data_IF_473208848468
#
_entry.id   IF_473208848468
#
_cell.length_a   1.000
_cell.length_b   1.000
_cell.length_c   1.000
_cell.angle_alpha   90.00
_cell.angle_beta   90.00
_cell.angle_gamma   90.00
#
_symmetry.space_group_name_H-M   'P 1'
#
loop_
_entity.id
_entity.type
_entity.pdbx_description
1 polymer ?
#
# COMPACT_ATOMS: atom_id res chain seq x y z
N UNK A 1 6.33 -11.44 17.22
CA UNK A 1 7.71 -10.80 17.30
C UNK A 1 8.22 -10.16 16.14
N UNK A 2 7.41 -8.66 15.80
CA UNK A 2 7.69 -7.90 15.23
C UNK A 2 9.48 -7.56 14.36
N UNK A 3 9.45 -8.35 12.98
CA UNK A 3 10.47 -8.62 12.03
C UNK A 3 10.19 -7.89 11.24
N UNK A 4 11.22 -7.80 10.37
CA UNK A 4 11.24 -7.10 8.78
C UNK A 4 11.34 -8.59 8.01
N UNK A 5 10.09 -8.92 7.47
CA UNK A 5 10.07 -9.79 6.67
C UNK A 5 10.70 -9.78 4.90
N UNK A 6 11.56 -10.60 4.58
CA UNK A 6 12.15 -10.80 3.35
C UNK A 6 12.13 -12.36 2.58
N UNK A 7 11.12 -12.13 1.83
CA UNK A 7 11.36 -13.35 0.73
C UNK A 7 12.53 -13.20 -0.26
N UNK A 8 13.02 -14.35 -0.25
CA UNK A 8 14.16 -14.62 -1.69
C UNK A 8 13.64 -15.39 -2.50
N UNK A 9 13.46 -15.08 -3.46
CA UNK A 9 12.81 -15.74 -4.50
C UNK A 9 13.97 -16.28 -5.57
N UNK A 10 13.72 -17.83 -6.06
CA UNK A 10 14.95 -17.90 -7.04
C UNK A 10 14.63 -19.06 -8.10
N UNK A 11 15.20 -18.07 -9.15
CA UNK A 11 14.48 -19.00 -10.17
C UNK A 11 15.28 -18.49 -11.27
N UNK A 12 15.95 -19.42 -12.42
CA UNK A 12 16.13 -19.26 -13.59
C UNK A 12 14.87 -19.08 -15.15
N UNK A 13 14.32 -19.35 -14.49
CA UNK A 13 12.74 -19.25 -15.61
C UNK A 13 12.03 -17.82 -15.52
N UNK A 14 10.91 -17.61 -16.20
CA UNK A 14 9.45 -16.63 -16.27
C UNK A 14 8.70 -17.37 -15.46
N UNK A 15 7.57 -16.60 -14.99
CA UNK A 15 6.71 -17.09 -14.34
C UNK A 15 5.53 -17.09 -14.48
N UNK A 16 4.25 -17.82 -14.52
CA UNK A 16 2.90 -17.66 -14.78
C UNK A 16 2.42 -16.59 -14.11
N UNK A 17 1.35 -16.41 -14.45
CA UNK A 17 0.51 -14.95 -14.42
C UNK A 17 -1.20 -15.61 -14.31
N UNK A 18 -1.80 -15.12 -13.42
CA UNK A 18 -3.22 -15.03 -13.71
C UNK A 18 -3.52 -14.86 -15.38
N UNK A 19 -4.65 -15.68 -15.62
CA UNK A 19 -4.51 -16.55 -16.98
C UNK A 19 -4.13 -17.82 -17.20
N UNK A 20 -3.32 -18.02 -17.01
CA UNK A 20 -2.56 -19.35 -17.73
C UNK A 20 -2.61 -20.19 -17.03
N UNK A 21 -3.48 -20.15 -15.70
CA UNK A 21 -4.05 -21.70 -15.40
C UNK A 21 -5.21 -21.97 -15.65
N UNK A 22 -5.67 -20.94 -16.79
CA UNK A 22 -6.96 -21.59 -17.70
C UNK A 22 -6.36 -22.76 -18.77
N UNK A 23 -5.08 -23.19 -19.16
CA UNK A 23 -4.79 -24.83 -19.54
C UNK A 23 -4.58 -25.74 -19.48
N UNK A 24 -4.82 -25.34 -18.00
CA UNK A 24 -4.95 -26.59 -16.79
C UNK A 24 -5.93 -27.03 -16.00
N UNK A 25 -7.31 -26.41 -16.53
CA UNK A 25 -8.36 -26.14 -15.93
C UNK A 25 -8.31 -25.32 -14.76
N UNK A 26 -7.03 -24.64 -13.82
CA UNK A 26 -7.49 -23.79 -13.09
C UNK A 26 -7.64 -22.18 -13.02
N UNK A 27 -9.19 -22.06 -13.52
CA UNK A 27 -10.17 -21.00 -14.24
C UNK A 27 -10.22 -20.27 -13.26
N UNK A 28 -10.27 -20.56 -11.92
CA UNK A 28 -10.70 -19.97 -10.53
C UNK A 28 -9.68 -18.59 -10.26
N UNK A 29 -9.86 -17.47 -10.15
CA UNK A 29 -9.52 -16.52 -10.07
C UNK A 29 -8.46 -16.91 -8.42
N UNK A 30 -7.77 -16.43 -8.01
CA UNK A 30 -6.53 -16.69 -6.94
C UNK A 30 -7.89 -15.95 -5.99
N UNK A 31 -7.56 -16.97 -4.50
CA UNK A 31 -8.73 -16.25 -3.49
C UNK A 31 -7.76 -15.41 -2.54
N UNK A 32 -6.43 -15.28 -2.50
CA UNK A 32 -5.57 -14.79 -1.60
C UNK A 32 -5.72 -15.54 -0.30
N UNK A 33 -5.92 -16.60 0.18
CA UNK A 33 -5.97 -17.39 1.85
C UNK A 33 -4.74 -18.56 1.24
N UNK A 34 -4.81 -18.58 2.97
CA UNK A 34 -3.79 -19.95 2.86
C UNK A 34 -4.45 -21.67 2.32
N UNK A 35 -3.98 -21.91 1.74
CA UNK A 35 -4.24 -23.54 1.44
C UNK A 35 -2.98 -24.26 1.53
N UNK A 36 -2.25 -23.91 2.52
CA UNK A 36 -1.52 -24.96 3.18
C UNK A 36 -1.60 -26.02 4.49
N UNK A 37 -1.47 -26.89 4.05
CA UNK A 37 -2.47 -27.80 4.21
C UNK A 37 -0.97 -28.84 4.99
N UNK A 38 -0.80 -29.36 6.32
CA UNK A 38 0.56 -30.05 7.23
C UNK A 38 1.58 -29.70 6.34
N UNK A 39 2.12 -28.42 6.56
CA UNK A 39 3.34 -28.34 5.57
C UNK A 39 3.14 -28.13 4.04
N UNK A 40 1.95 -28.45 3.44
CA UNK A 40 2.37 -29.04 1.38
C UNK A 40 1.07 -28.30 1.28
N UNK A 41 1.51 -27.33 0.24
CA UNK A 41 0.65 -26.73 -0.61
C UNK A 41 -0.73 -27.80 -0.80
N UNK A 42 -2.02 -27.66 -1.02
CA UNK A 42 -3.20 -28.07 -1.64
C UNK A 42 -3.34 -28.76 -2.78
N UNK A 43 -3.18 -30.12 -3.23
CA UNK A 43 -2.95 -29.98 -4.69
C UNK A 43 -4.76 -29.67 -4.85
N UNK A 44 -5.77 -29.54 -4.10
CA UNK A 44 -6.82 -29.45 -5.00
C UNK A 44 -7.24 -27.67 -5.31
N UNK A 45 -6.48 -27.27 -4.31
CA UNK A 45 -6.09 -25.50 -4.28
C UNK A 45 -5.84 -25.39 -5.93
N UNK A 46 -4.39 -26.19 -6.05
CA UNK A 46 -3.31 -26.08 -7.22
C UNK A 46 -4.42 -26.25 -8.59
N UNK A 47 -5.49 -27.13 -8.54
CA UNK A 47 -6.62 -27.25 -9.71
C UNK A 47 -7.17 -26.80 -9.87
N UNK A 48 -7.78 -25.55 -8.64
CA UNK A 48 -8.89 -24.76 -8.55
C UNK A 48 -8.86 -23.38 -8.88
N UNK A 49 -7.75 -23.04 -8.13
CA UNK A 49 -7.76 -21.83 -8.65
C UNK A 49 -6.32 -21.61 -9.31
N UNK A 50 -6.10 -20.30 -9.94
CA UNK A 50 -5.69 -19.87 -11.02
C UNK A 50 -4.35 -19.00 -10.45
N UNK A 51 -3.16 -18.78 -10.81
CA UNK A 51 -2.08 -18.19 -10.67
C UNK A 51 -2.76 -16.43 -10.10
N UNK A 52 -2.12 -16.13 -9.01
CA UNK A 52 -1.99 -15.21 -8.81
C UNK A 52 -1.68 -13.79 -9.65
N UNK A 53 -2.32 -12.97 -9.86
CA UNK A 53 -1.86 -11.55 -10.81
C UNK A 53 -0.79 -10.63 -9.49
N UNK A 54 -0.10 -10.43 -11.10
CA UNK A 54 1.03 -9.25 -9.98
C UNK A 54 0.20 -8.19 -8.88
N UNK A 55 -1.13 -7.90 -8.88
CA UNK A 55 -1.71 -7.07 -8.03
C UNK A 55 -2.04 -7.53 -7.15
N UNK A 56 -2.31 -8.65 -6.67
CA UNK A 56 -2.76 -9.39 -5.79
C UNK A 56 -1.34 -9.95 -5.23
N UNK A 57 -0.45 -10.01 -5.62
CA UNK A 57 0.80 -10.30 -5.14
C UNK A 57 1.21 -8.84 -4.22
N UNK A 58 1.12 -7.53 -4.96
CA UNK A 58 1.45 -6.49 -4.03
C UNK A 58 0.87 -6.00 -3.21
N UNK A 59 -0.79 -6.85 -3.02
CA UNK A 59 -1.20 -6.45 -2.21
C UNK A 59 -1.62 -7.22 -1.03
N UNK A 60 -1.02 -8.32 -1.11
CA UNK A 60 -0.70 -9.12 0.32
C UNK A 60 0.77 -8.69 0.82
N UNK A 61 2.06 -8.76 -0.04
CA UNK A 61 3.08 -8.01 0.04
C UNK A 61 3.20 -6.83 1.17
N UNK A 62 2.37 -5.74 0.23
CA UNK A 62 2.22 -4.42 1.31
C UNK A 62 1.71 -4.70 2.82
N UNK A 63 0.69 -5.48 2.50
CA UNK A 63 -0.30 -5.68 3.42
C UNK A 63 0.07 -6.13 4.61
N UNK A 64 1.57 -7.59 4.58
CA UNK A 64 1.84 -8.29 5.31
C UNK A 64 3.56 -7.55 6.02
N UNK A 65 3.76 -6.29 4.66
CA UNK A 65 5.20 -5.77 4.95
C UNK A 65 6.43 -6.91 5.07
N UNK A 66 6.09 -7.64 3.62
CA UNK A 66 7.13 -8.21 3.03
C UNK A 66 7.64 -7.39 2.18
N UNK A 67 8.84 -7.71 2.04
CA UNK A 67 9.69 -7.68 0.90
C UNK A 67 10.47 -8.86 -0.19
N UNK A 68 9.99 -8.68 -1.35
CA UNK A 68 10.11 -9.59 -2.26
C UNK A 68 11.61 -9.57 -3.20
N UNK A 69 12.75 -10.43 -2.64
CA UNK A 69 13.58 -10.32 -3.36
C UNK A 69 14.20 -11.45 -5.08
N UNK A 70 13.71 -10.63 -5.91
CA UNK A 70 13.92 -11.72 -7.02
C UNK A 70 15.59 -12.41 -7.25
N UNK A 71 16.24 -13.47 -7.31
CA UNK A 71 17.64 -14.01 -7.33
C UNK A 71 17.23 -14.61 -8.86
N UNK A 72 17.62 -13.72 -9.61
CA UNK A 72 17.39 -14.52 -11.04
C UNK A 72 18.77 -14.19 -11.91
N UNK A 73 19.09 -15.30 -12.78
CA UNK A 73 19.60 -15.60 -13.88
C UNK A 73 19.13 -14.44 -14.71
N UNK A 74 20.73 -14.32 -15.82
CA UNK A 74 20.56 -12.81 -16.51
C UNK A 74 19.34 -13.09 -17.63
N UNK A 75 19.19 -14.14 -17.68
CA UNK A 75 17.96 -14.47 -19.37
C UNK A 75 16.47 -14.27 -18.87
N UNK A 76 16.33 -13.60 -17.80
CA UNK A 76 14.85 -13.99 -17.20
C UNK A 76 14.91 -12.20 -16.53
N UNK A 77 15.97 -11.61 -16.09
CA UNK A 77 16.32 -10.18 -15.40
C UNK A 77 15.06 -8.90 -15.98
N UNK A 78 15.26 -9.04 -17.21
CA UNK A 78 14.36 -8.33 -17.68
C UNK A 78 12.43 -8.39 -17.20
N UNK A 79 12.37 -9.32 -17.11
CA UNK A 79 10.53 -9.40 -16.71
C UNK A 79 10.65 -9.15 -15.21
N UNK A 80 11.52 -9.91 -14.26
CA UNK A 80 11.69 -10.04 -13.01
C UNK A 80 12.10 -8.21 -12.14
N UNK A 81 12.61 -7.94 -13.42
CA UNK A 81 12.91 -5.93 -13.14
C UNK A 81 11.40 -5.49 -12.76
N UNK A 82 10.91 -6.21 -14.54
CA UNK A 82 8.93 -5.73 -15.09
C UNK A 82 8.34 -5.68 -13.62
N UNK A 83 8.32 -6.77 -12.48
CA UNK A 83 7.72 -7.46 -11.50
C UNK A 83 7.85 -6.82 -10.53
N UNK A 84 9.50 -6.37 -10.21
CA UNK A 84 9.74 -5.93 -8.94
C UNK A 84 9.54 -4.32 -9.26
N UNK A 85 8.93 -3.89 -10.29
CA UNK A 85 8.85 -2.43 -9.97
C UNK A 85 6.94 -2.31 -10.13
N UNK A 86 6.17 -3.26 -9.71
CA UNK A 86 4.91 -3.65 -9.65
C UNK A 86 4.72 -4.34 -8.24
N UNK A 87 5.19 -4.70 -7.53
CA UNK A 87 5.68 -5.35 -6.15
C UNK A 87 6.45 -4.25 -5.37
N UNK A 88 5.46 -3.40 -4.82
CA UNK A 88 6.37 -2.27 -4.09
C UNK A 88 7.24 -2.92 -2.96
N UNK A 89 8.24 -2.25 -2.79
CA UNK A 89 9.62 -2.24 -2.03
C UNK A 89 10.63 -3.68 -3.07
N UNK A 90 9.94 -4.59 -3.88
CA UNK A 90 10.69 -5.55 -4.12
C UNK A 90 12.03 -5.25 -5.29
N UNK A 91 12.82 -6.21 -5.11
CA UNK A 91 14.05 -5.36 -6.84
C UNK A 91 14.34 -7.03 -6.97
N UNK A 92 15.43 -6.72 -7.77
CA UNK A 92 15.68 -7.99 -8.21
C UNK A 92 17.42 -7.89 -8.56
N UNK A 93 17.78 -9.07 -7.95
CA UNK A 93 19.51 -9.46 -7.60
C UNK A 93 19.50 -10.14 -8.77
N UNK A 94 20.99 -10.11 -9.97
CA UNK A 94 21.56 -10.81 -10.72
C UNK A 94 22.20 -11.87 -9.93
N UNK A 95 21.67 -13.34 -10.22
CA UNK A 95 22.91 -14.65 -10.04
C UNK A 95 23.99 -14.81 -11.25
N UNK A 96 25.31 -14.62 -10.79
CA UNK A 96 26.31 -14.65 -11.65
C UNK A 96 26.21 -16.32 -11.83
N UNK A 97 26.74 -16.91 -13.23
CA UNK A 97 26.30 -18.68 -13.46
C UNK A 97 28.02 -19.18 -13.43
N UNK A 98 29.02 -17.70 -12.96
CA UNK A 98 30.37 -18.46 -12.77
C UNK A 98 30.28 -19.11 -11.96
N UNK A 99 31.08 -20.92 -11.99
CA UNK A 99 31.59 -21.44 -11.40
C UNK A 99 32.52 -21.19 -10.46
N UNK A 100 33.55 -20.66 -10.87
CA UNK A 100 34.97 -20.66 -10.56
C UNK A 100 34.89 -19.83 -9.09
N UNK A 101 34.00 -19.17 -7.97
CA UNK A 101 34.21 -18.36 -7.20
C UNK A 101 33.28 -19.34 -6.22
N UNK A 102 33.63 -19.14 -5.29
CA UNK A 102 32.59 -19.52 -3.95
C UNK A 102 31.44 -18.88 -4.24
N UNK A 103 29.71 -19.77 -5.10
CA UNK A 103 28.91 -19.33 -5.43
C UNK A 103 28.00 -19.16 -4.23
N UNK A 104 27.77 -19.66 -3.19
CA UNK A 104 27.19 -19.19 -2.20
C UNK A 104 27.57 -18.02 -1.50
N UNK A 105 28.92 -17.42 -1.51
CA UNK A 105 29.25 -16.19 -0.88
C UNK A 105 29.04 -15.60 -1.67
N UNK A 106 28.76 -15.40 -3.23
CA UNK A 106 28.32 -14.03 -3.65
C UNK A 106 27.19 -14.17 -3.26
N UNK A 107 25.87 -14.84 -3.48
CA UNK A 107 24.30 -14.73 -3.34
C UNK A 107 24.44 -13.87 -2.07
N UNK A 108 24.93 -15.01 -0.59
CA UNK A 108 25.00 -14.53 0.55
C UNK A 108 25.47 -12.52 0.83
N UNK A 109 26.40 -12.33 -0.05
CA UNK A 109 27.39 -10.92 0.21
C UNK A 109 26.05 -10.20 -0.72
N UNK A 110 25.32 -10.40 -2.20
CA UNK A 110 24.43 -9.57 -2.89
C UNK A 110 23.08 -9.46 -1.91
N UNK A 111 22.39 -10.39 -1.21
CA UNK A 111 21.36 -10.51 0.00
C UNK A 111 21.76 -9.57 0.88
N UNK A 112 22.72 -9.61 1.35
CA UNK A 112 23.22 -8.59 2.51
C UNK A 112 23.52 -7.25 2.64
N UNK A 113 23.98 -7.21 1.16
CA UNK A 113 24.03 -5.73 0.53
C UNK A 113 22.84 -5.09 0.27
N UNK A 114 22.16 -5.27 -0.15
CA UNK A 114 20.84 -5.41 -0.35
C UNK A 114 19.38 -5.26 0.63
N UNK A 115 19.78 -6.13 1.74
CA UNK A 115 19.13 -5.90 2.70
C UNK A 115 19.56 -4.87 3.64
N UNK A 116 21.65 -4.77 3.32
CA UNK A 116 22.16 -3.14 4.77
C UNK A 116 21.13 -1.97 3.64
N UNK A 117 21.33 -2.17 2.25
CA UNK A 117 20.59 -0.97 1.37
C UNK A 117 19.15 -0.96 1.79
N UNK A 118 18.36 -1.68 2.01
CA UNK A 118 16.89 -1.50 2.47
C UNK A 118 16.84 -1.28 4.15
N UNK A 119 17.46 -1.35 5.17
CA UNK A 119 17.69 -1.09 6.55
C UNK A 119 18.24 0.55 6.52
N UNK A 120 19.21 0.90 4.89
CA UNK A 120 19.69 2.46 5.71
C UNK A 120 18.74 3.23 4.58
N UNK A 121 17.38 2.75 3.88
CA UNK A 121 16.47 3.43 3.19
C UNK A 121 15.43 3.61 3.85
N UNK A 122 14.47 4.76 3.66
CA UNK A 122 13.09 4.75 4.40
C UNK A 122 12.58 5.44 2.92
N UNK A 123 11.36 4.47 2.93
CA UNK A 123 10.36 5.00 1.97
C UNK A 123 9.35 5.07 2.63
N UNK A 124 8.53 6.00 2.06
CA UNK A 124 7.21 5.83 2.39
C UNK A 124 6.05 5.76 1.52
N UNK A 125 5.54 4.91 2.32
CA UNK A 125 3.84 4.34 1.11
C UNK A 125 2.44 5.02 1.86
N UNK A 126 2.02 6.18 0.85
CA UNK A 126 0.87 7.04 1.32
C UNK A 126 -0.43 6.32 1.08
N UNK A 127 -0.55 5.06 1.40
CA UNK A 127 -2.14 4.65 0.95
C UNK A 127 -2.46 5.08 0.48
N UNK A 128 -4.16 4.62 0.30
CA UNK A 128 -4.80 5.70 -0.22
C UNK A 128 -5.27 6.54 -0.04
N UNK A 129 -5.44 7.51 -0.93
CA UNK A 129 -6.11 9.18 -0.04
C UNK A 129 -6.75 9.84 -1.00
N UNK A 130 -7.99 9.86 -0.14
CA UNK A 130 -9.50 10.30 -0.90
C UNK A 130 -8.95 11.88 -1.38
N UNK A 131 -10.13 11.66 -2.64
CA UNK A 131 -9.67 12.90 -3.53
C UNK A 131 -9.48 14.56 -2.63
N UNK A 132 -10.61 14.53 -1.42
CA UNK A 132 -10.53 15.99 -0.86
C UNK A 132 -9.52 16.14 -0.17
N UNK A 133 -8.55 14.83 -0.03
CA UNK A 133 -7.35 15.13 1.32
C UNK A 133 -6.02 15.54 0.45
N UNK A 134 -4.83 16.04 0.88
CA UNK A 134 -3.71 15.91 0.40
C UNK A 134 -2.50 15.39 1.30
N UNK A 135 -1.99 14.91 1.98
CA UNK A 135 -0.75 14.01 2.48
C UNK A 135 0.72 14.16 1.93
N UNK A 136 1.56 15.08 2.75
CA UNK A 136 3.00 15.50 2.21
C UNK A 136 3.85 15.08 3.26
N UNK A 137 4.90 14.57 3.48
CA UNK A 137 5.94 14.09 4.18
C UNK A 137 7.25 15.13 3.60
N UNK A 138 7.87 15.55 5.00
CA UNK A 138 9.01 16.50 4.88
C UNK A 138 9.89 15.56 6.40
N UNK A 139 11.28 15.87 6.04
CA UNK A 139 11.81 16.23 4.59
C UNK A 139 11.53 15.49 3.27
N UNK A 140 11.43 16.47 1.91
CA UNK A 140 11.31 15.35 0.81
C UNK A 140 12.37 14.77 0.91
N UNK A 141 11.93 12.94 0.78
CA UNK A 141 13.04 11.66 0.71
C UNK A 141 13.52 12.33 -0.73
N UNK A 142 14.53 13.33 -1.13
CA UNK A 142 14.80 13.26 -2.42
C UNK A 142 13.87 12.77 -3.65
N UNK A 143 13.63 13.34 -5.07
CA UNK A 143 12.95 13.38 -5.83
C UNK A 143 12.45 12.07 -6.32
N UNK A 144 12.51 11.08 -5.34
CA UNK A 144 12.10 9.59 -5.36
C UNK A 144 11.43 9.65 -4.06
N UNK A 145 11.17 9.41 -2.71
CA UNK A 145 10.53 8.85 -1.62
C UNK A 145 11.49 8.48 -0.93
N UNK A 146 13.07 8.66 -1.34
CA UNK A 146 13.85 7.51 -0.37
C UNK A 146 14.53 8.58 0.73
N UNK A 147 14.50 8.42 2.07
CA UNK A 147 15.21 8.90 3.22
C UNK A 147 16.38 8.26 3.19
N UNK A 148 17.57 8.78 3.68
CA UNK A 148 19.07 7.87 3.97
C UNK A 148 18.69 7.67 5.47
N UNK A 149 18.80 6.69 5.90
CA UNK A 149 18.42 6.65 7.55
C UNK A 149 19.98 5.50 7.70
N UNK A 150 20.25 6.53 9.06
CA UNK A 150 21.40 6.30 9.59
C UNK A 150 20.96 4.85 10.73
N UNK A 151 21.79 3.81 10.63
CA UNK A 151 21.17 2.76 11.47
C UNK A 151 21.13 3.32 12.69
N UNK A 152 20.65 2.38 13.29
CA UNK A 152 19.93 2.70 15.18
C UNK A 152 19.97 4.43 15.77
N UNK A 153 19.73 5.27 14.79
CA UNK A 153 19.22 6.50 14.94
C UNK A 153 17.55 6.44 14.68
N UNK A 154 16.85 6.81 15.57
CA UNK A 154 15.48 6.94 15.26
C UNK A 154 15.12 8.62 14.05
N UNK A 155 14.61 8.70 13.02
CA UNK A 155 14.32 9.69 12.16
C UNK A 155 12.67 9.79 12.51
N UNK A 156 12.17 11.36 12.76
CA UNK A 156 11.52 12.14 12.73
C UNK A 156 11.15 12.65 11.01
N UNK A 157 9.55 11.92 11.21
CA UNK A 157 9.09 12.64 10.00
C UNK A 157 8.19 13.56 9.89
N UNK A 158 8.05 14.40 9.93
CA UNK A 158 7.07 15.59 9.50
C UNK A 158 5.84 15.38 8.67
N UNK A 159 4.36 15.05 9.09
CA UNK A 159 3.36 15.20 7.76
C UNK A 159 2.44 16.05 7.86
N UNK A 160 2.23 16.48 6.74
CA UNK A 160 1.30 17.55 6.67
C UNK A 160 -0.14 16.75 6.14
N UNK A 161 -1.40 16.74 6.72
CA UNK A 161 -2.27 16.62 6.12
C UNK A 161 -3.42 17.88 6.04
N UNK A 162 -3.78 18.05 4.56
CA UNK A 162 -4.62 19.26 4.01
C UNK A 162 -6.09 18.84 3.50
N UNK A 163 -6.52 19.04 3.86
CA UNK A 163 -7.86 19.44 3.44
C UNK A 163 -8.13 19.96 2.59
N UNK A 164 -7.97 19.81 1.01
CA UNK A 164 -8.42 20.48 -0.43
C UNK A 164 -9.99 21.10 -0.25
N UNK A 165 -10.67 20.17 0.14
CA UNK A 165 -12.07 20.55 0.02
C UNK A 165 -13.04 19.63 0.83
N UNK A 166 -14.54 20.42 1.13
CA UNK A 166 -15.15 19.45 1.92
C UNK A 166 -15.46 18.48 0.74
N UNK A 167 -15.93 17.52 1.43
CA UNK A 167 -16.04 16.01 0.66
C UNK A 167 -17.89 16.30 0.45
N UNK A 168 -17.78 15.51 -1.33
CA UNK A 168 -18.93 15.53 -1.33
C UNK A 168 -20.74 14.07 -0.67
N UNK A 169 -21.49 14.34 -0.31
CA UNK A 169 -22.28 13.83 0.13
C UNK A 169 -21.77 13.47 1.61
N UNK A 170 -22.87 13.52 2.66
CA UNK A 170 -22.68 13.47 4.29
C UNK A 170 -21.34 12.67 4.89
N UNK A 171 -20.69 12.23 4.58
CA UNK A 171 -19.49 11.12 4.72
C UNK A 171 -18.59 12.59 4.66
N UNK A 172 -18.49 12.68 6.10
CA UNK A 172 -17.58 13.70 6.65
C UNK A 172 -16.38 12.65 7.20
N UNK A 173 -16.33 11.81 7.40
CA UNK A 173 -15.39 10.71 7.76
C UNK A 173 -14.57 10.04 6.71
N UNK A 174 -13.30 9.99 7.28
CA UNK A 174 -12.11 9.53 6.23
C UNK A 174 -11.25 8.51 7.53
N UNK A 175 -10.48 7.78 7.21
CA UNK A 175 -9.44 6.68 7.36
C UNK A 175 -8.37 6.84 6.52
N UNK A 176 -7.17 7.68 6.55
CA UNK A 176 -5.74 6.98 6.54
C UNK A 176 -4.87 6.24 6.98
N UNK A 177 -4.22 5.27 6.17
CA UNK A 177 -3.17 4.37 6.51
C UNK A 177 -2.10 5.05 5.71
N UNK A 178 -0.58 4.96 6.46
CA UNK A 178 0.40 5.43 5.88
C UNK A 178 1.92 4.91 6.74
N UNK A 179 2.60 4.57 5.86
CA UNK A 179 3.76 4.00 7.04
C UNK A 179 4.74 3.91 5.78
N UNK A 180 6.26 3.42 6.75
CA UNK A 180 7.43 2.84 5.53
C UNK A 180 6.86 1.35 5.02
N UNK A 181 7.49 1.57 3.72
CA UNK A 181 7.54 0.53 2.73
C UNK A 181 8.15 -0.55 3.41
N UNK A 182 7.67 -1.97 3.30
CA UNK A 182 8.36 -3.18 4.03
C UNK A 182 8.48 -3.51 5.42
N UNK A 183 7.40 -2.71 6.56
CA UNK A 183 7.44 -2.81 7.36
C UNK A 183 6.26 -3.10 7.57
N UNK A 184 5.30 -3.64 8.68
CA UNK A 184 4.62 -4.15 9.05
C UNK A 184 3.50 -2.89 9.71
N UNK A 185 4.10 -2.03 10.24
CA UNK A 185 3.86 -1.18 11.17
C UNK A 185 3.22 0.05 10.25
N UNK A 186 1.84 0.55 10.43
CA UNK A 186 1.40 1.58 10.10
C UNK A 186 0.75 2.84 10.95
N UNK A 187 1.01 3.52 10.50
CA UNK A 187 0.10 5.08 11.21
C UNK A 187 -1.22 4.97 10.52
N UNK A 188 -2.28 5.01 11.17
CA UNK A 188 -3.99 4.84 10.79
C UNK A 188 -4.26 6.23 11.47
N UNK A 189 -5.04 7.44 11.29
CA UNK A 189 -5.54 8.47 10.94
C UNK A 189 -7.18 8.49 10.64
N UNK A 190 -8.10 8.60 11.78
CA UNK A 190 -9.68 8.96 11.35
C UNK A 190 -9.51 10.08 11.29
N UNK A 191 -10.07 10.56 10.52
CA UNK A 191 -10.25 12.50 10.18
C UNK A 191 -11.89 12.40 9.85
N UNK A 192 -11.92 13.33 10.67
CA UNK A 192 -13.57 14.29 10.49
C UNK A 192 -13.20 15.81 10.17
N UNK A 193 -13.93 15.70 8.98
CA UNK A 193 -14.13 16.92 8.45
C UNK A 193 -15.28 18.13 8.74
N UNK A 194 -15.07 18.62 9.56
CA UNK A 194 -16.07 19.65 9.78
C UNK A 194 -16.44 20.80 8.91
N UNK A 195 -17.11 20.63 8.22
CA UNK A 195 -18.01 21.02 6.58
C UNK A 195 -19.08 21.81 7.04
N UNK A 196 -19.95 21.73 8.02
CA UNK A 196 -21.12 22.57 8.22
C UNK A 196 -20.94 22.52 9.58
N UNK A 197 -21.76 23.92 9.56
CA UNK A 197 -22.17 24.53 11.15
C UNK A 197 -22.85 23.84 11.97
N UNK A 198 -22.83 24.01 12.99
CA UNK A 198 -23.83 23.63 14.02
C UNK A 198 -24.82 24.00 14.01
N UNK A 199 -25.54 25.07 13.86
CA UNK A 199 -26.60 25.72 13.79
C UNK A 199 -27.33 25.62 12.30
N UNK A 200 -26.48 24.72 11.25
CA UNK A 200 -26.57 24.29 9.85
C UNK A 200 -27.27 22.73 9.76
N UNK A 201 -27.21 22.09 11.26
CA UNK A 201 -27.43 20.87 11.61
C UNK A 201 -29.39 20.67 11.27
N UNK A 202 -29.64 19.58 10.65
CA UNK A 202 -31.17 19.02 10.23
C UNK A 202 -32.02 19.20 11.94
N UNK A 203 -32.85 20.00 12.10
CA UNK A 203 -33.43 20.62 12.95
C UNK A 203 -33.25 21.79 13.71
N UNK A 204 -32.31 22.53 13.73
CA UNK A 204 -32.13 23.53 14.03
C UNK A 204 -32.71 24.69 13.64
N UNK A 205 -33.28 24.87 12.38
CA UNK A 205 -33.78 25.85 11.85
C UNK A 205 -35.01 25.98 12.58
N UNK A 206 -35.95 27.30 12.41
CA UNK A 206 -37.33 27.31 12.73
C UNK A 206 -37.93 27.53 11.44
N UNK A 207 -38.32 26.46 10.90
CA UNK A 207 -39.51 26.73 9.65
C UNK A 207 -40.47 27.94 10.32
N UNK A 208 -40.85 28.42 9.32
CA UNK A 208 -42.25 29.52 9.55
C UNK A 208 -41.51 30.50 10.34
N UNK A 209 -40.74 31.18 10.63
CA UNK A 209 -40.33 31.71 11.47
C UNK A 209 -40.93 33.27 11.52
N UNK A 210 -41.18 33.65 12.92
CA UNK A 210 -42.31 34.58 13.08
C UNK A 210 -40.99 36.06 12.51
N UNK A 211 -39.75 35.55 13.05
CA UNK A 211 -38.49 35.96 12.43
C UNK A 211 -38.61 36.39 11.22
N UNK A 212 -38.72 35.68 10.47
CA UNK A 212 -39.00 35.65 8.60
C UNK A 212 -40.39 36.22 8.38
N UNK A 213 -41.12 36.66 8.94
CA UNK A 213 -42.19 37.49 8.34
C UNK A 213 -43.11 36.07 8.52
N UNK A 214 -43.25 35.12 9.23
CA UNK A 214 -43.84 33.73 9.18
C UNK A 214 -43.85 32.87 7.28
N UNK A 215 -42.92 33.60 6.85
CA UNK A 215 -42.68 32.96 5.13
C UNK A 215 -41.29 32.30 4.51
N UNK A 216 -40.50 32.35 6.00
CA UNK A 216 -39.32 31.47 5.64
C UNK A 216 -38.72 30.62 7.14
N UNK A 217 -37.42 30.16 6.79
CA UNK A 217 -36.83 28.80 8.16
C UNK A 217 -36.06 30.18 8.58
N UNK A 218 -36.06 30.80 9.62
CA UNK A 218 -34.84 31.21 10.56
C UNK A 218 -33.75 30.18 11.08
N UNK A 219 -32.77 30.37 10.12
CA UNK A 219 -31.21 29.21 10.75
C UNK A 219 -29.68 30.04 10.19
N UNK A 220 -29.26 29.68 11.11
CA UNK A 220 -27.84 30.25 11.65
C UNK A 220 -28.14 31.78 11.62
N UNK A 221 -28.84 32.80 12.19
CA UNK A 221 -29.25 34.08 12.25
C UNK A 221 -29.29 34.74 10.94
N UNK A 222 -29.60 33.99 10.09
CA UNK A 222 -30.15 34.26 8.57
C UNK A 222 -32.26 33.70 8.27
N UNK A 223 -32.25 34.61 7.38
CA UNK A 223 -33.88 33.98 7.36
C UNK A 223 -33.74 33.53 5.58
N UNK A 224 -33.86 32.44 5.35
CA UNK A 224 -34.46 31.74 3.92
C UNK A 224 -35.81 31.83 3.83
N UNK A 225 -36.29 32.65 2.64
CA UNK A 225 -37.57 32.07 2.46
C UNK A 225 -38.03 30.70 1.88
N UNK A 226 -39.32 30.92 1.76
CA UNK A 226 -39.58 29.64 1.12
C UNK A 226 -39.87 30.16 -0.58
N UNK A 227 -39.37 29.42 -1.26
CA UNK A 227 -40.34 28.89 -2.50
C UNK A 227 -40.96 29.74 -3.05
#
# INVERSE_FOLDING_TARGET
KEARRLIIYSTDSTYHSAGDGKMVGAYKPNDMKCHVIDGSYDKNASLTYDYPSVSQINKIASEKGITIFFAVLKEVETEYKALAQKVQGSKTVRLNQDTTVNSDSDLVALITKEYTSLVRGLEMDRGSVSSHLELTFDPPCNKTNKCEVVHDAPVDISVTLQVKRCPSGKKYTDTLMFGPVGLYEKLTVDIEVQCQCDCEKKGKGVANSPKCSSSGTYQCGVCSCND
#
